data_IF_961975657023
#
_entry.id   IF_961975657023
#
_cell.length_a   1.000
_cell.length_b   1.000
_cell.length_c   1.000
_cell.angle_alpha   90.00
_cell.angle_beta   90.00
_cell.angle_gamma   90.00
#
_symmetry.space_group_name_H-M   'P 1'
#
loop_
_entity.id
_entity.type
_entity.pdbx_description
1 polymer ?
#
# COMPACT_ATOMS: atom_id res chain seq x y z
N UNK A 1 23.47 -4.64 -6.77
CA UNK A 1 22.32 -4.90 -6.19
C UNK A 1 21.63 -4.12 -7.39
N UNK A 2 21.20 -4.85 -7.95
CA UNK A 2 20.14 -5.04 -9.51
C UNK A 2 19.01 -4.39 -9.36
N UNK A 3 18.83 -3.61 -10.33
CA UNK A 3 17.33 -3.00 -10.75
C UNK A 3 16.33 -4.16 -10.61
N UNK A 4 16.12 -5.39 -10.80
CA UNK A 4 15.51 -6.60 -10.82
C UNK A 4 14.70 -6.79 -9.22
N UNK A 5 15.90 -7.06 -8.31
CA UNK A 5 15.93 -6.99 -6.98
C UNK A 5 14.91 -6.46 -5.77
N UNK A 6 14.65 -4.89 -6.94
CA UNK A 6 13.84 -4.01 -5.96
C UNK A 6 12.08 -4.23 -7.08
N UNK A 7 12.05 -4.82 -8.21
CA UNK A 7 11.14 -5.28 -9.07
C UNK A 7 10.31 -6.63 -8.29
N UNK A 8 11.05 -7.43 -7.53
CA UNK A 8 10.98 -8.74 -7.15
C UNK A 8 10.07 -7.89 -5.97
N UNK A 9 10.17 -7.02 -4.93
CA UNK A 9 9.35 -6.87 -3.78
C UNK A 9 8.05 -6.22 -4.29
N UNK A 10 7.70 -5.74 -5.34
CA UNK A 10 6.18 -5.07 -5.61
C UNK A 10 5.48 -6.44 -5.50
N UNK A 11 5.38 -7.17 -4.49
CA UNK A 11 4.35 -7.75 -4.34
C UNK A 11 3.07 -7.95 -5.20
N UNK A 12 2.28 -8.77 -5.49
CA UNK A 12 1.29 -8.09 -6.68
C UNK A 12 0.34 -7.42 -5.87
N UNK A 13 0.13 -7.28 -4.61
CA UNK A 13 -0.64 -6.89 -3.52
C UNK A 13 0.18 -5.33 -3.27
N UNK A 14 0.86 -4.09 -3.88
CA UNK A 14 1.44 -3.28 -3.44
C UNK A 14 1.06 -2.73 -1.92
N UNK A 15 1.81 -3.37 -1.24
CA UNK A 15 2.11 -3.26 0.45
C UNK A 15 3.06 -2.04 0.65
N UNK A 16 3.68 -1.51 0.18
CA UNK A 16 4.90 -0.40 0.44
C UNK A 16 4.33 0.90 -0.39
N UNK A 17 3.14 1.31 0.65
CA UNK A 17 2.71 2.60 1.26
C UNK A 17 3.31 4.07 0.35
N UNK A 18 4.62 4.08 0.33
CA UNK A 18 5.58 4.62 0.10
C UNK A 18 6.17 4.99 -1.22
N UNK A 19 5.60 5.55 -1.95
CA UNK A 19 6.09 5.65 -3.36
C UNK A 19 7.09 6.31 -4.12
N UNK A 20 7.05 7.84 -3.43
CA UNK A 20 7.82 8.52 -3.90
C UNK A 20 8.03 9.77 -2.72
N UNK A 21 9.73 9.13 -1.57
CA UNK A 21 9.91 9.74 -0.57
C UNK A 21 10.49 10.89 -0.85
N UNK A 22 10.98 11.81 -1.74
CA UNK A 22 11.46 12.84 -1.64
C UNK A 22 10.26 13.96 -1.35
N UNK A 23 9.04 13.57 -1.84
CA UNK A 23 7.81 14.17 -1.77
C UNK A 23 7.24 13.65 -0.27
N UNK A 24 7.50 12.97 -0.21
CA UNK A 24 7.19 12.77 1.70
C UNK A 24 8.14 13.02 2.76
N UNK A 25 8.95 14.21 2.54
CA UNK A 25 10.14 14.14 3.77
C UNK A 25 9.27 15.69 4.52
N UNK A 26 9.13 16.34 4.24
CA UNK A 26 8.09 17.00 4.82
C UNK A 26 7.08 16.74 5.33
N UNK A 27 5.95 16.04 4.57
CA UNK A 27 4.81 15.22 5.48
C UNK A 27 5.10 14.68 6.66
N UNK A 28 6.18 14.03 6.26
CA UNK A 28 6.95 13.07 7.65
C UNK A 28 7.18 14.00 8.89
N UNK A 29 8.36 15.23 8.50
CA UNK A 29 8.30 16.21 9.16
C UNK A 29 7.56 16.75 10.33
N UNK A 30 6.59 17.09 9.51
CA UNK A 30 4.72 18.14 9.73
C UNK A 30 4.36 16.57 10.75
N UNK A 31 4.60 15.63 10.70
CA UNK A 31 3.53 14.74 11.46
C UNK A 31 4.75 13.73 12.69
N UNK A 32 5.81 14.50 13.17
CA UNK A 32 6.82 13.96 13.93
C UNK A 32 7.84 13.16 13.63
N UNK A 33 7.92 12.60 12.85
CA UNK A 33 9.30 12.11 12.13
C UNK A 33 10.11 12.78 11.42
N UNK A 34 10.96 13.13 12.28
CA UNK A 34 12.03 14.52 11.95
C UNK A 34 12.81 14.76 10.85
N UNK A 35 12.81 15.41 9.50
CA UNK A 35 13.98 14.94 8.30
C UNK A 35 14.85 15.07 8.80
N UNK A 36 16.02 15.26 9.56
CA UNK A 36 17.00 14.71 10.30
C UNK A 36 17.08 13.29 10.71
N UNK A 37 16.08 12.99 11.32
CA UNK A 37 15.61 11.00 11.80
C UNK A 37 15.46 10.30 10.40
N UNK A 38 14.60 11.24 9.70
CA UNK A 38 13.95 10.44 8.69
C UNK A 38 15.42 10.15 7.52
N UNK A 39 16.08 11.43 7.20
CA UNK A 39 17.17 11.09 6.42
C UNK A 39 18.42 10.40 7.01
N UNK A 40 18.24 10.18 8.14
CA UNK A 40 19.29 9.71 8.93
C UNK A 40 19.34 7.69 8.46
N UNK A 41 17.74 7.16 8.55
CA UNK A 41 17.33 5.96 8.31
C UNK A 41 17.69 5.62 6.42
N UNK A 42 17.05 6.95 6.20
CA UNK A 42 17.27 6.43 4.58
C UNK A 42 18.45 6.36 3.85
N UNK A 43 19.57 6.91 5.00
CA UNK A 43 21.70 7.00 4.34
C UNK A 43 20.96 8.46 3.78
N UNK A 44 20.91 9.65 3.80
CA UNK A 44 20.77 10.96 3.38
C UNK A 44 19.20 11.16 2.42
N UNK A 45 19.76 12.53 1.68
CA UNK A 45 19.02 12.81 0.63
C UNK A 45 18.96 12.28 -0.92
N UNK A 46 20.57 12.07 -1.38
CA UNK A 46 20.55 11.48 -2.37
C UNK A 46 20.57 10.23 -2.78
N UNK A 47 19.93 9.57 -1.51
CA UNK A 47 19.51 7.75 -1.38
C UNK A 47 18.23 7.84 -1.45
N UNK A 48 17.13 9.23 -1.39
CA UNK A 48 16.02 8.63 -1.19
C UNK A 48 15.37 8.08 -3.19
N UNK A 49 15.69 8.89 -3.97
CA UNK A 49 15.81 8.78 -5.07
C UNK A 49 16.03 7.01 -5.79
N UNK A 50 16.97 6.33 -4.95
CA UNK A 50 16.95 5.39 -4.90
C UNK A 50 16.16 3.94 -4.80
N UNK A 51 15.16 4.54 -2.94
CA UNK A 51 14.58 4.23 -2.68
C UNK A 51 12.58 4.62 -2.83
N UNK A 52 13.06 5.16 -3.85
CA UNK A 52 11.44 5.93 -4.16
C UNK A 52 11.06 4.87 -5.69
N UNK A 53 10.03 3.84 -5.17
CA UNK A 53 9.42 3.35 -6.01
C UNK A 53 9.43 4.23 -7.53
N UNK A 54 7.96 5.08 -7.17
CA UNK A 54 7.78 5.88 -8.07
C UNK A 54 9.22 6.39 -9.32
N UNK A 55 10.25 6.96 -8.88
CA UNK A 55 11.26 7.90 -9.47
C UNK A 55 12.20 6.54 -9.99
N UNK A 56 11.77 5.52 -9.60
CA UNK A 56 12.89 4.15 -9.92
C UNK A 56 11.95 3.42 -11.45
N UNK A 57 11.01 3.82 -11.60
CA UNK A 57 10.28 2.84 -12.36
C UNK A 57 10.86 3.54 -13.63
N UNK A 58 10.63 5.25 -13.32
CA UNK A 58 10.74 6.13 -14.61
C UNK A 58 11.93 6.19 -15.19
N UNK A 59 13.04 5.41 -14.97
CA UNK A 59 14.74 5.59 -15.24
C UNK A 59 14.77 4.66 -16.37
N UNK A 60 15.82 5.01 -17.66
CA UNK A 60 15.71 4.79 -18.62
C UNK A 60 15.84 2.97 -19.13
N UNK A 61 16.58 2.87 -17.99
CA UNK A 61 17.21 1.36 -17.85
C UNK A 61 15.99 0.80 -17.22
N UNK A 62 14.77 1.06 -16.81
CA UNK A 62 13.81 -0.09 -15.90
C UNK A 62 12.73 0.54 -16.92
N UNK A 63 12.15 1.97 -17.06
CA UNK A 63 10.92 2.44 -17.66
C UNK A 63 10.36 0.96 -19.04
N UNK A 64 11.12 0.56 -19.88
CA UNK A 64 10.22 0.33 -20.72
C UNK A 64 9.78 -1.58 -20.56
N UNK A 65 10.78 -1.66 -19.41
CA UNK A 65 10.29 -3.17 -18.77
C UNK A 65 9.01 -3.03 -17.41
N UNK A 66 8.71 -1.88 -16.97
CA UNK A 66 7.39 -1.65 -16.84
C UNK A 66 5.89 -1.97 -16.76
N UNK A 67 5.54 -2.01 -18.35
CA UNK A 67 4.46 -2.97 -19.40
C UNK A 67 4.93 -4.14 -19.20
N UNK A 68 6.34 -4.95 -18.19
CA UNK A 68 5.94 -6.34 -18.18
C UNK A 68 5.87 -6.45 -16.55
N UNK A 69 5.73 -5.93 -15.87
CA UNK A 69 5.28 -6.36 -14.45
C UNK A 69 3.92 -6.95 -14.28
N UNK A 70 3.86 -7.96 -13.26
CA UNK A 70 2.39 -8.58 -13.07
C UNK A 70 1.42 -7.16 -12.85
N UNK A 71 0.11 -7.41 -12.79
CA UNK A 71 -0.85 -6.85 -12.82
C UNK A 71 -0.71 -6.18 -11.34
N UNK A 72 -0.69 -4.76 -10.87
CA UNK A 72 -0.51 -4.37 -9.59
C UNK A 72 -2.07 -3.77 -9.08
N UNK A 73 -2.01 -3.98 -7.64
CA UNK A 73 -3.26 -3.49 -7.23
C UNK A 73 -2.61 -2.87 -5.79
N UNK A 74 -2.95 -1.22 -5.95
CA UNK A 74 -2.96 -0.62 -4.56
C UNK A 74 -4.07 -0.21 -3.76
N UNK A 75 -3.95 -0.32 -2.66
CA UNK A 75 -4.96 -0.29 -1.58
C UNK A 75 -4.31 0.63 -0.27
N UNK A 76 -5.28 1.87 0.12
CA UNK A 76 -5.32 2.96 0.88
C UNK A 76 -6.05 3.38 1.18
N UNK A 77 -6.22 3.74 2.65
CA UNK A 77 -7.18 4.36 3.14
C UNK A 77 -7.05 5.88 2.76
N UNK A 78 -8.34 6.64 2.52
CA UNK A 78 -8.67 7.74 2.32
C UNK A 78 -8.45 8.70 3.40
N UNK A 79 -8.45 8.13 4.68
CA UNK A 79 -8.25 9.30 6.13
C UNK A 79 -6.74 8.84 6.63
N UNK A 80 -5.90 7.95 5.78
CA UNK A 80 -4.47 7.92 6.30
C UNK A 80 -3.49 9.40 6.18
N UNK A 81 -3.51 9.68 7.71
CA UNK A 81 -2.17 10.63 8.31
C UNK A 81 -0.85 10.20 7.92
N UNK A 82 -0.85 9.06 7.87
CA UNK A 82 1.18 8.59 7.94
C UNK A 82 1.67 9.26 6.45
N UNK A 83 0.62 8.82 5.40
CA UNK A 83 0.88 8.69 3.86
C UNK A 83 -0.22 9.25 3.42
N UNK A 84 -0.25 10.64 2.28
CA UNK A 84 -1.44 10.54 1.63
C UNK A 84 -2.16 10.03 0.44
N UNK A 85 -3.21 9.66 0.78
CA UNK A 85 -3.55 8.89 -0.67
C UNK A 85 -3.41 9.80 -1.93
N UNK A 86 -3.21 11.21 -2.13
CA UNK A 86 -2.94 11.43 -3.23
C UNK A 86 -1.63 10.54 -3.73
N UNK A 87 -0.21 10.20 -2.82
CA UNK A 87 0.66 9.38 -3.50
C UNK A 87 0.61 8.25 -3.98
N UNK A 88 -0.44 7.38 -3.75
CA UNK A 88 -0.70 6.54 -4.30
C UNK A 88 -1.50 6.71 -5.77
N UNK A 89 -2.42 7.27 -5.80
CA UNK A 89 -3.00 8.47 -7.19
C UNK A 89 -1.51 8.79 -8.11
N UNK A 90 -0.56 9.32 -7.95
CA UNK A 90 0.69 9.55 -8.38
C UNK A 90 1.60 8.40 -8.92
N UNK A 91 1.26 7.24 -8.14
CA UNK A 91 1.92 6.56 -8.28
C UNK A 91 1.21 5.44 -9.36
N UNK A 92 0.16 5.04 -9.25
CA UNK A 92 -0.81 4.72 -9.83
C UNK A 92 -0.87 5.38 -11.49
N UNK A 93 -0.94 6.51 -11.32
CA UNK A 93 -1.10 7.35 -12.64
C UNK A 93 0.53 7.34 -13.40
N UNK A 94 1.70 7.08 -12.91
CA UNK A 94 2.67 6.70 -13.24
C UNK A 94 3.12 5.36 -13.60
N UNK A 95 2.69 4.10 -12.84
CA UNK A 95 2.91 2.82 -13.57
C UNK A 95 1.71 2.73 -14.88
N UNK A 96 0.77 3.25 -15.22
CA UNK A 96 -0.43 3.52 -16.25
C UNK A 96 0.33 4.03 -17.15
N UNK A 97 0.53 5.12 -17.05
CA UNK A 97 1.71 6.11 -18.05
C UNK A 97 2.95 4.85 -18.55
N UNK A 98 3.08 4.32 -18.08
CA UNK A 98 4.39 3.30 -18.13
C UNK A 98 4.29 1.92 -18.82
N UNK A 99 2.67 1.87 -18.88
CA UNK A 99 1.77 0.44 -19.70
C UNK A 99 1.96 -0.44 -19.04
N UNK A 100 2.34 -0.72 -17.49
CA UNK A 100 1.55 -1.34 -16.28
C UNK A 100 0.38 -1.19 -16.46
N UNK A 101 -0.20 -2.77 -15.91
CA UNK A 101 -1.78 -3.09 -15.60
C UNK A 101 -1.58 -2.69 -14.23
N UNK A 102 -2.17 -1.29 -13.50
CA UNK A 102 -2.65 -0.96 -12.14
C UNK A 102 -3.83 -0.97 -12.19
N UNK A 103 -4.08 -0.96 -10.70
CA UNK A 103 -5.44 0.22 -10.35
C UNK A 103 -5.34 0.32 -8.62
N UNK A 104 -5.84 1.14 -8.26
CA UNK A 104 -5.87 1.79 -6.81
C UNK A 104 -7.35 1.63 -6.02
N UNK A 105 -7.57 1.17 -5.12
CA UNK A 105 -8.64 0.72 -4.25
C UNK A 105 -8.45 1.24 -3.23
N UNK A 106 -9.39 2.73 -2.83
CA UNK A 106 -9.29 3.39 -1.94
C UNK A 106 -10.68 2.95 -0.85
N UNK A 107 -9.96 2.72 0.64
CA UNK A 107 -11.27 2.49 1.58
C UNK A 107 -11.60 3.99 2.09
N UNK A 108 -12.75 4.15 1.78
CA UNK A 108 -13.33 5.77 2.39
C UNK A 108 -13.11 5.56 4.23
N UNK A 109 -12.71 6.66 4.52
CA UNK A 109 -12.10 6.86 6.37
C UNK A 109 -11.57 5.83 6.78
N UNK A 110 -10.53 5.23 5.92
CA UNK A 110 -9.53 4.07 6.99
C UNK A 110 -8.20 5.13 6.98
N UNK A 111 -7.92 4.79 8.09
CA UNK A 111 -6.27 5.45 8.50
C UNK A 111 -4.95 4.58 7.51
N UNK A 112 -4.16 4.57 8.45
CA UNK A 112 -2.67 3.89 7.68
C UNK A 112 -2.98 2.78 7.99
N UNK A 113 -3.01 1.90 9.48
CA UNK A 113 -3.64 0.98 9.89
C UNK A 113 -4.61 -0.28 9.65
N UNK A 114 -5.76 0.58 9.60
CA UNK A 114 -7.32 0.29 9.61
C UNK A 114 -7.12 -1.22 8.78
N UNK A 115 -6.71 -1.43 7.52
CA UNK A 115 -6.70 -2.11 6.63
C UNK A 115 -6.34 -3.72 6.92
N UNK A 116 -4.92 -2.89 7.65
CA UNK A 116 -3.85 -4.09 8.28
C UNK A 116 -4.00 -4.80 9.38
N UNK A 117 -4.79 -3.78 10.32
CA UNK A 117 -4.38 -4.37 12.09
C UNK A 117 -6.36 -4.18 11.95
N UNK A 118 -6.70 -3.21 12.40
CA UNK A 118 -7.91 -2.50 13.12
C UNK A 118 -9.36 -3.38 12.24
N UNK A 119 -9.20 -3.84 10.94
CA UNK A 119 -10.43 -4.29 10.25
C UNK A 119 -10.37 -5.94 10.66
N UNK A 120 -9.21 -6.43 10.30
CA UNK A 120 -8.43 -7.87 10.76
C UNK A 120 -9.16 -8.38 11.97
N UNK A 121 -8.51 -7.18 13.26
CA UNK A 121 -8.79 -8.14 14.67
C UNK A 121 -10.23 -8.03 15.17
N UNK A 122 -11.26 -6.77 14.18
CA UNK A 122 -12.98 -6.35 14.22
C UNK A 122 -13.47 -8.02 14.29
N UNK A 123 -12.97 -8.31 13.15
CA UNK A 123 -13.65 -9.55 12.59
C UNK A 123 -15.01 -9.46 12.11
N UNK A 124 -15.41 -10.29 11.31
CA UNK A 124 -16.59 -10.09 10.47
C UNK A 124 -15.72 -10.09 9.03
N UNK A 125 -16.29 -8.83 8.09
CA UNK A 125 -15.70 -8.41 6.92
C UNK A 125 -14.96 -7.85 6.54
N UNK A 126 -14.27 -8.41 5.97
CA UNK A 126 -12.60 -7.32 6.12
C UNK A 126 -12.42 -7.48 4.38
N UNK A 127 -12.43 -6.07 4.29
CA UNK A 127 -12.95 -5.65 2.81
C UNK A 127 -11.23 -5.63 1.92
N UNK A 128 -10.73 -5.37 2.47
CA UNK A 128 -9.16 -5.49 2.27
C UNK A 128 -8.75 -7.22 1.97
N UNK A 129 -9.05 -7.64 2.79
CA UNK A 129 -9.77 -9.39 2.54
C UNK A 129 -10.41 -10.24 1.38
N UNK A 130 -11.06 -9.75 1.05
CA UNK A 130 -12.07 -9.91 0.05
C UNK A 130 -11.73 -9.76 -1.56
N UNK A 131 -11.13 -8.47 -1.18
CA UNK A 131 -10.63 -7.71 -2.75
C UNK A 131 -9.50 -8.60 -3.20
N UNK A 132 -8.37 -9.19 -2.08
CA UNK A 132 -7.25 -10.42 -2.13
C UNK A 132 -8.11 -11.22 -2.73
N UNK A 133 -8.70 -12.06 -1.88
CA UNK A 133 -9.33 -13.58 -2.36
C UNK A 133 -9.86 -13.35 -3.58
N UNK A 134 -10.95 -12.30 -4.25
CA UNK A 134 -11.39 -12.50 -5.37
C UNK A 134 -9.94 -12.27 -6.43
N UNK A 135 -9.24 -11.48 -6.24
CA UNK A 135 -8.06 -11.62 -7.45
C UNK A 135 -7.69 -12.91 -7.33
N UNK A 136 -7.10 -13.71 -6.10
CA UNK A 136 -6.27 -15.02 -6.63
C UNK A 136 -7.52 -16.24 -6.66
N UNK A 137 -8.32 -16.12 -6.79
CA UNK A 137 -9.42 -16.91 -7.08
C UNK A 137 -10.31 -16.50 -8.23
N UNK A 138 -9.83 -15.93 -9.30
CA UNK A 138 -10.01 -14.78 -10.62
C UNK A 138 -10.59 -16.13 -11.46
N UNK A 139 -11.41 -16.68 -11.95
CA UNK A 139 -11.98 -17.56 -12.79
C UNK A 139 -12.31 -18.81 -12.35
N UNK A 140 -11.83 -19.31 -11.24
CA UNK A 140 -12.31 -20.35 -10.57
C UNK A 140 -13.77 -20.30 -9.41
N UNK A 141 -14.78 -20.70 -10.16
CA UNK A 141 -15.98 -20.25 -9.96
C UNK A 141 -16.20 -20.84 -8.53
N UNK A 142 -15.54 -22.18 -8.20
CA UNK A 142 -15.57 -23.21 -7.05
C UNK A 142 -15.30 -22.44 -6.02
N UNK A 143 -13.66 -21.72 -5.96
CA UNK A 143 -13.27 -21.40 -5.02
C UNK A 143 -14.15 -20.25 -4.48
N UNK A 144 -14.65 -19.56 -5.23
CA UNK A 144 -15.33 -17.96 -4.83
C UNK A 144 -16.73 -18.27 -5.01
N UNK A 145 -17.19 -19.43 -5.02
CA UNK A 145 -18.47 -20.01 -4.05
C UNK A 145 -17.98 -20.42 -2.83
N UNK A 146 -17.00 -21.19 -2.80
CA UNK A 146 -16.50 -21.21 -1.63
C UNK A 146 -16.17 -20.58 -0.29
N UNK A 147 -15.42 -19.30 -0.90
CA UNK A 147 -15.32 -18.19 0.03
C UNK A 147 -16.09 -17.40 0.26
N UNK A 148 -17.61 -17.44 -0.56
CA UNK A 148 -19.11 -16.71 -0.35
C UNK A 148 -20.18 -17.82 0.67
N UNK A 149 -19.56 -18.71 1.06
CA UNK A 149 -20.14 -19.59 2.58
C UNK A 149 -19.00 -19.92 3.52
N UNK A 150 -18.00 -19.23 3.58
CA UNK A 150 -16.94 -18.77 4.29
C UNK A 150 -17.47 -18.50 5.57
N UNK A 151 -17.42 -18.69 7.01
CA UNK A 151 -17.71 -18.11 8.20
C UNK A 151 -17.26 -17.05 8.47
N UNK A 152 -18.08 -15.54 8.69
CA UNK A 152 -17.30 -14.42 8.92
C UNK A 152 -15.87 -14.71 9.92
N UNK A 153 -15.19 -13.30 9.64
CA UNK A 153 -13.87 -13.52 10.46
C UNK A 153 -14.36 -13.45 12.35
N UNK A 154 -13.28 -14.55 13.08
CA UNK A 154 -13.82 -13.85 14.66
C UNK A 154 -13.31 -12.95 14.75
N UNK A 155 -13.97 -11.93 16.13
CA UNK A 155 -13.48 -10.87 16.45
C UNK A 155 -12.44 -11.47 17.75
N UNK A 156 -11.17 -10.80 17.55
CA UNK A 156 -9.97 -11.20 18.09
C UNK A 156 -9.65 -9.73 19.42
N UNK A 157 -10.69 -8.33 18.88
CA UNK A 157 -10.18 -7.28 19.90
C UNK A 157 -11.84 -6.44 20.08
N UNK A 158 -11.75 -6.25 21.21
CA UNK A 158 -13.32 -5.36 21.60
C UNK A 158 -13.23 -4.42 20.64
N UNK A 159 -14.64 -3.59 20.02
CA UNK A 159 -14.97 -2.57 19.38
C UNK A 159 -14.23 -1.26 20.04
N UNK A 160 -14.74 -1.01 21.57
CA UNK A 160 -13.59 0.21 22.33
C UNK A 160 -12.01 0.25 21.97
N UNK A 161 -11.88 -1.16 22.08
CA UNK A 161 -10.07 -0.97 22.22
C UNK A 161 -9.26 -0.49 20.92
N UNK A 162 -10.39 -0.93 19.56
CA UNK A 162 -10.02 -0.51 17.93
C UNK A 162 -10.34 0.53 17.86
N UNK A 163 -11.10 1.16 18.68
CA UNK A 163 -11.84 2.60 17.93
C UNK A 163 -10.45 3.64 18.88
N UNK A 164 -10.28 3.18 20.05
CA UNK A 164 -9.00 4.23 20.70
C UNK A 164 -7.80 3.70 20.29
N UNK A 165 -7.38 2.89 19.60
CA UNK A 165 -6.29 2.49 18.91
C UNK A 165 -6.35 3.42 17.89
N UNK A 166 -7.17 3.24 17.11
CA UNK A 166 -7.46 3.70 15.31
C UNK A 166 -7.24 5.65 16.00
N UNK A 167 -7.59 6.18 17.17
CA UNK A 167 -7.52 7.64 17.71
C UNK A 167 -6.52 8.15 17.70
N UNK A 168 -5.58 7.13 18.87
CA UNK A 168 -4.35 7.29 19.17
C UNK A 168 -3.11 7.05 18.72
N UNK A 169 -3.70 6.18 17.61
CA UNK A 169 -2.09 5.52 16.54
C UNK A 169 -1.69 6.70 15.80
N UNK A 170 -0.46 7.11 15.88
CA UNK A 170 -0.11 8.48 14.65
C UNK A 170 -0.30 7.26 13.24
N UNK A 171 -0.65 6.66 12.88
CA UNK A 171 -0.62 6.13 12.08
C UNK A 171 -2.09 5.79 11.76
#
# INVERSE_FOLDING_TARGET
MDALFFMLHLLPFGILIRYNLLGLVDHFDSRGLYRSLFLSIMEGEESLHRFSPEVRIQEPGIRDAVSLLPPIMLFHGTSDNSIPAASSKEFLETLQRLGAHAELILFDGKNHTDLFLQDPLRGGKDDLFEHVVAVIHDGDTAALAKDAMAPPSRRLVPEVLLRLASGISPF
#
